data_IF_631542942030
#
_entry.id   IF_631542942030
#
_cell.length_a   1.000
_cell.length_b   1.000
_cell.length_c   1.000
_cell.angle_alpha   90.00
_cell.angle_beta   90.00
_cell.angle_gamma   90.00
#
_symmetry.space_group_name_H-M   'P 1'
#
loop_
_entity.id
_entity.type
_entity.pdbx_description
1 polymer ?
#
# COMPACT_ATOMS: atom_id res chain seq x y z
N UNK A 1 0.92 -15.03 17.79
CA UNK A 1 -0.15 -15.18 16.55
C UNK A 1 -0.22 -13.96 15.60
N UNK A 2 0.46 -14.38 14.33
CA UNK A 2 1.00 -13.31 13.99
C UNK A 2 -0.27 -12.16 13.05
N UNK A 3 -0.38 -11.14 13.15
CA UNK A 3 -1.66 -9.96 12.97
C UNK A 3 -1.40 -10.56 11.34
N UNK A 4 -2.42 -10.71 10.69
CA UNK A 4 -2.51 -10.48 9.06
C UNK A 4 -2.56 -9.18 8.48
N UNK A 5 -1.30 -8.47 8.22
CA UNK A 5 -1.21 -7.14 7.34
C UNK A 5 -1.81 -7.29 6.36
N UNK A 6 -2.87 -5.97 6.28
CA UNK A 6 -3.80 -5.83 5.13
C UNK A 6 -2.52 -4.78 4.85
N UNK A 7 -2.39 -4.77 3.30
CA UNK A 7 -1.58 -3.81 2.59
C UNK A 7 -2.84 -3.56 1.16
N UNK A 8 -3.10 -2.18 1.16
CA UNK A 8 -3.89 -1.53 0.18
C UNK A 8 -3.09 -0.40 -0.39
N UNK A 9 -2.35 -0.91 -1.99
CA UNK A 9 -2.14 0.36 -2.12
C UNK A 9 -3.10 1.22 -3.68
N UNK A 10 -3.16 2.27 -2.84
CA UNK A 10 -4.24 3.28 -3.83
C UNK A 10 -3.20 3.68 -5.46
N UNK A 11 -3.57 3.10 -6.14
CA UNK A 11 -2.56 3.42 -7.52
C UNK A 11 -3.41 4.31 -8.67
N UNK A 12 -2.48 4.89 -9.10
CA UNK A 12 -3.39 5.95 -10.46
C UNK A 12 -2.93 5.70 -11.91
N UNK A 13 -3.87 5.96 -12.88
CA UNK A 13 -3.65 5.40 -14.01
C UNK A 13 -2.30 6.80 -14.71
N UNK A 14 -1.18 6.48 -14.30
CA UNK A 14 -0.11 7.54 -14.87
C UNK A 14 1.33 6.92 -13.97
N UNK A 15 0.89 6.27 -12.93
CA UNK A 15 1.76 6.51 -12.26
C UNK A 15 3.21 5.26 -12.41
N UNK A 16 4.60 5.63 -12.87
CA UNK A 16 5.37 4.53 -12.99
C UNK A 16 5.92 4.37 -12.11
N UNK A 17 5.53 4.33 -10.82
CA UNK A 17 5.81 4.33 -9.65
C UNK A 17 5.16 2.77 -8.61
N UNK A 18 4.10 2.21 -9.30
CA UNK A 18 3.09 1.70 -9.20
C UNK A 18 3.73 -0.13 -9.88
N UNK A 19 4.26 0.56 -11.17
CA UNK A 19 4.93 -0.94 -12.32
C UNK A 19 6.17 -1.25 -11.13
N UNK A 20 6.82 -0.19 -10.63
CA UNK A 20 7.76 -1.05 -9.90
C UNK A 20 7.43 -1.32 -8.70
N UNK A 21 6.59 -0.56 -7.91
CA UNK A 21 6.23 -1.38 -6.66
C UNK A 21 5.42 -2.82 -6.86
N UNK A 22 4.83 -3.22 -7.97
CA UNK A 22 4.28 -4.26 -8.42
C UNK A 22 5.33 -5.63 -8.21
N UNK A 23 6.42 -4.76 -9.07
CA UNK A 23 7.27 -6.15 -9.78
C UNK A 23 7.94 -6.82 -7.94
N UNK A 24 8.18 -5.22 -7.40
CA UNK A 24 9.25 -5.63 -5.47
C UNK A 24 8.29 -6.12 -4.95
N UNK A 25 7.16 -5.79 -5.28
CA UNK A 25 5.80 -6.80 -3.96
C UNK A 25 6.09 -7.96 -4.34
N UNK A 26 6.20 -8.21 -5.56
CA UNK A 26 6.19 -9.79 -5.87
C UNK A 26 7.31 -10.44 -5.88
N UNK A 27 8.22 -9.90 -5.48
CA UNK A 27 9.64 -10.31 -4.99
C UNK A 27 9.46 -10.68 -3.49
N UNK A 28 8.70 -9.82 -2.75
CA UNK A 28 8.96 -9.73 -1.04
C UNK A 28 7.82 -10.70 -0.65
N UNK A 29 6.36 -10.76 -1.72
CA UNK A 29 5.14 -11.54 -1.08
C UNK A 29 6.11 -13.14 -0.54
N UNK A 30 6.52 -13.70 -0.90
CA UNK A 30 6.78 -15.10 -0.81
C UNK A 30 7.49 -15.05 0.69
N UNK A 31 8.39 -13.88 1.45
CA UNK A 31 8.95 -13.69 2.16
C UNK A 31 7.38 -13.38 3.56
N UNK A 32 6.47 -12.76 3.28
CA UNK A 32 5.52 -12.24 3.32
C UNK A 32 4.00 -12.99 3.52
N UNK A 33 4.11 -14.22 4.34
CA UNK A 33 2.96 -15.04 4.22
C UNK A 33 1.69 -14.64 4.71
N UNK A 34 1.56 -13.60 5.65
CA UNK A 34 0.89 -12.62 6.74
C UNK A 34 0.32 -11.74 5.87
N UNK A 35 1.14 -10.69 4.96
CA UNK A 35 0.43 -10.14 4.40
C UNK A 35 -0.43 -9.89 2.98
N UNK A 36 -1.29 -9.42 2.86
CA UNK A 36 -2.48 -9.52 2.16
C UNK A 36 -2.39 -7.94 1.75
N UNK A 37 -1.98 -8.20 -0.10
CA UNK A 37 -2.33 -7.69 -0.91
C UNK A 37 -3.32 -6.96 -1.28
N UNK A 38 -3.60 -5.68 -1.70
CA UNK A 38 -4.89 -5.26 -2.45
C UNK A 38 -4.71 -4.08 -3.01
N UNK A 39 -4.49 -3.73 -4.78
CA UNK A 39 -4.01 -2.98 -5.35
C UNK A 39 -5.83 -2.70 -5.56
N UNK A 40 -5.87 -1.04 -4.87
CA UNK A 40 -7.20 0.31 -4.93
C UNK A 40 -6.90 0.31 -6.35
N UNK A 41 -7.96 1.00 -7.28
CA UNK A 41 -6.85 2.18 -8.33
C UNK A 41 -8.03 3.34 -7.57
N UNK A 42 -7.78 4.40 -7.58
CA UNK A 42 -8.11 5.67 -7.86
C UNK A 42 -9.50 5.94 -8.11
N UNK A 43 -9.38 5.12 -9.64
CA UNK A 43 -10.59 5.24 -10.63
C UNK A 43 -12.02 4.53 -10.16
N UNK A 44 -11.50 3.74 -8.82
CA UNK A 44 -12.80 3.34 -8.62
C UNK A 44 -13.54 3.60 -7.35
N UNK A 45 -14.56 3.73 -7.34
CA UNK A 45 -15.44 4.55 -5.85
C UNK A 45 -14.81 4.15 -4.85
N UNK A 46 -13.99 2.63 -4.47
CA UNK A 46 -13.77 2.34 -3.30
C UNK A 46 -12.68 3.35 -2.89
N UNK A 47 -11.88 3.86 -4.14
CA UNK A 47 -10.41 3.96 -4.05
C UNK A 47 -10.76 5.43 -3.60
N UNK A 48 -11.71 5.96 -3.97
CA UNK A 48 -11.95 7.63 -3.83
C UNK A 48 -12.78 7.91 -2.74
N UNK A 49 -13.51 7.09 -2.09
CA UNK A 49 -14.24 7.11 -0.78
C UNK A 49 -13.20 6.48 0.21
N UNK A 50 -11.80 5.59 -0.01
CA UNK A 50 -10.83 5.71 0.89
C UNK A 50 -10.02 7.07 0.97
N UNK A 51 -9.76 7.73 0.08
CA UNK A 51 -9.25 9.00 -0.39
C UNK A 51 -9.90 10.22 0.51
N UNK A 52 -10.32 10.17 0.53
CA UNK A 52 -11.70 10.54 1.16
C UNK A 52 -12.21 10.69 2.62
N UNK A 53 -12.05 9.50 2.65
CA UNK A 53 -12.12 8.84 4.34
C UNK A 53 -10.90 9.10 5.30
N UNK A 54 -9.79 8.97 4.50
CA UNK A 54 -8.28 8.89 5.06
C UNK A 54 -7.64 10.08 5.26
N UNK A 55 -8.50 11.23 3.71
CA UNK A 55 -7.83 12.27 4.08
C UNK A 55 -6.31 12.84 2.74
N UNK A 56 -6.66 11.77 1.84
CA UNK A 56 -5.53 11.33 0.62
C UNK A 56 -5.70 12.81 -0.20
N UNK A 57 -4.62 13.71 0.13
CA UNK A 57 -4.66 14.49 -0.86
C UNK A 57 -3.90 14.47 -2.08
N UNK A 58 -3.25 13.46 -1.88
CA UNK A 58 -1.98 12.89 -3.14
C UNK A 58 -2.22 11.73 -3.57
N UNK A 59 -1.73 11.41 -4.47
CA UNK A 59 -1.73 10.39 -5.77
C UNK A 59 -0.29 9.84 -5.81
N UNK A 60 -0.46 8.71 -5.37
CA UNK A 60 -0.25 7.43 -4.92
C UNK A 60 -0.30 7.89 -3.49
N UNK A 61 -1.19 6.89 -3.29
CA UNK A 61 -1.59 6.52 -1.58
C UNK A 61 -0.95 4.76 -1.41
N UNK A 62 -0.83 5.05 -0.32
CA UNK A 62 -0.42 3.67 0.68
C UNK A 62 -1.14 3.32 2.04
N UNK A 63 -2.36 2.36 2.00
CA UNK A 63 -2.65 2.15 3.54
C UNK A 63 -2.20 0.77 3.76
N UNK A 64 -2.05 0.82 4.92
CA UNK A 64 -1.39 -0.44 5.83
C UNK A 64 -2.33 -0.61 7.34
N UNK A 65 -2.83 -1.66 6.75
CA UNK A 65 -3.90 -2.31 7.99
C UNK A 65 -4.85 -0.92 8.21
N UNK A 66 -5.47 -0.47 7.80
CA UNK A 66 -6.38 0.35 7.61
C UNK A 66 -5.87 1.60 8.09
N UNK A 67 -4.41 1.26 8.68
CA UNK A 67 -3.77 3.21 8.50
C UNK A 67 -3.18 3.71 7.62
N UNK A 68 -3.83 5.08 7.14
CA UNK A 68 -3.03 5.69 6.14
C UNK A 68 -1.36 5.48 6.09
N UNK A 69 -0.43 4.90 5.69
CA UNK A 69 0.99 5.21 5.45
C UNK A 69 1.33 6.58 5.15
N UNK A 70 1.07 6.34 3.60
CA UNK A 70 1.69 7.85 3.10
C UNK A 70 0.81 7.96 1.60
N UNK A 71 0.46 9.34 1.32
CA UNK A 71 0.40 9.89 0.03
C UNK A 71 0.89 11.19 -0.70
N UNK A 72 1.00 10.59 -1.67
CA UNK A 72 1.65 11.60 -2.84
C UNK A 72 3.36 11.45 -2.84
N UNK A 73 3.70 9.93 -3.74
CA UNK A 73 4.59 9.75 -4.23
C UNK A 73 5.09 8.27 -2.84
N UNK A 74 5.04 7.45 -3.23
CA UNK A 74 5.31 6.22 -2.17
C UNK A 74 6.35 5.71 -2.34
N UNK A 75 7.35 6.04 -1.01
CA UNK A 75 8.94 5.56 -1.25
C UNK A 75 8.56 4.01 -0.89
N UNK A 76 8.91 3.19 -2.40
CA UNK A 76 9.06 1.45 -1.88
C UNK A 76 9.74 1.10 -0.30
N UNK A 77 11.34 2.04 -0.20
CA UNK A 77 11.81 1.46 1.05
C UNK A 77 11.30 2.27 2.26
N UNK A 78 10.54 3.24 2.49
CA UNK A 78 9.79 3.54 3.87
C UNK A 78 8.79 2.31 3.97
N UNK A 79 8.36 2.37 3.14
CA UNK A 79 7.11 0.84 3.10
C UNK A 79 7.50 -0.52 3.38
N UNK A 80 8.64 -0.51 3.08
CA UNK A 80 9.52 -2.03 3.24
C UNK A 80 9.95 -1.78 4.73
N UNK A 81 9.96 -0.35 5.16
CA UNK A 81 10.88 -0.54 7.03
C UNK A 81 9.51 -0.60 7.71
N UNK A 82 8.27 -0.18 6.90
CA UNK A 82 7.09 -0.06 7.90
C UNK A 82 6.60 -1.36 8.10
N UNK A 83 6.63 -2.48 6.85
CA UNK A 83 6.16 -3.44 7.04
C UNK A 83 7.02 -4.65 7.83
N UNK A 84 8.57 -4.32 7.56
CA UNK A 84 9.39 -4.75 8.67
C UNK A 84 8.90 -4.79 9.96
N UNK A 85 8.41 -3.58 10.25
CA UNK A 85 8.26 -3.01 11.71
C UNK A 85 7.19 -3.82 12.10
N UNK A 86 6.14 -3.77 11.90
CA UNK A 86 4.53 -4.16 11.44
C UNK A 86 4.33 -5.81 11.72
N UNK A 87 5.50 -6.57 10.94
CA UNK A 87 5.85 -8.00 10.98
C UNK A 87 7.03 -8.45 12.46
N UNK A 88 7.44 -7.68 12.55
CA UNK A 88 7.92 -7.81 14.07
C UNK A 88 7.52 -7.55 15.49
N UNK A 89 6.24 -7.22 15.10
CA UNK A 89 5.60 -7.21 16.41
C UNK A 89 4.37 -8.43 16.64
#
# INVERSE_FOLDING_TARGET
>A
MAKPIILEELTAPGCSHCAAFKKFWHEIEKDWPNVNFKEISLTTPEGQEMVQKYMIFASPGIILNGELFSTGGVNQKEFIEKLKELSKE
#
